data_IF_157357517189
#
_entry.id   IF_157357517189
#
_cell.length_a   1.000
_cell.length_b   1.000
_cell.length_c   1.000
_cell.angle_alpha   90.00
_cell.angle_beta   90.00
_cell.angle_gamma   90.00
#
_symmetry.space_group_name_H-M   'P 1'
#
loop_
_entity.id
_entity.type
_entity.pdbx_description
1 polymer ?
#
# COMPACT_ATOMS: atom_id res chain seq x y z
N UNK A 1 5.34 -6.12 -3.77
CA UNK A 1 4.32 -6.75 -4.24
C UNK A 1 3.42 -6.83 -3.09
N UNK A 2 3.98 -7.97 -2.51
CA UNK A 2 3.23 -8.24 -1.47
C UNK A 2 3.17 -7.11 -0.01
N UNK A 3 4.66 -6.73 0.52
CA UNK A 3 4.52 -5.28 0.94
C UNK A 3 3.32 -4.09 1.08
N UNK A 4 3.21 -4.25 -0.52
CA UNK A 4 2.37 -3.43 -1.37
C UNK A 4 0.99 -3.39 -0.99
N UNK A 5 0.48 -4.76 -1.53
CA UNK A 5 -1.04 -5.14 -1.23
C UNK A 5 -1.10 -5.14 0.22
N UNK A 6 -0.09 -5.56 1.25
CA UNK A 6 -0.50 -5.70 2.85
C UNK A 6 -1.03 -4.10 2.68
N UNK A 7 0.21 -3.10 2.44
CA UNK A 7 -0.38 -1.46 2.95
C UNK A 7 -1.65 -0.99 2.10
N UNK A 8 -2.34 -1.71 0.91
CA UNK A 8 -2.65 -1.01 0.45
C UNK A 8 -4.74 -1.41 1.45
N UNK A 9 -4.30 -2.88 1.88
CA UNK A 9 -5.33 -3.53 2.66
C UNK A 9 -5.67 -2.94 3.52
N UNK A 10 -4.19 -2.47 4.33
CA UNK A 10 -4.33 -1.53 5.84
C UNK A 10 -4.84 -0.50 5.51
N UNK A 11 -4.75 0.17 4.86
CA UNK A 11 -5.15 1.39 4.35
C UNK A 11 -6.80 1.68 4.13
N UNK A 12 -7.40 0.99 3.06
CA UNK A 12 -8.76 0.43 3.19
C UNK A 12 -9.73 -0.38 4.17
N UNK A 13 -9.06 -0.79 5.48
CA UNK A 13 -9.45 -1.20 6.52
C UNK A 13 -9.27 -0.24 7.40
N UNK A 14 -8.28 0.64 7.45
CA UNK A 14 -8.50 1.76 8.17
C UNK A 14 -9.57 2.79 7.43
N UNK A 15 -9.98 3.34 6.22
CA UNK A 15 -11.02 4.13 6.10
C UNK A 15 -12.36 3.74 6.47
N UNK A 16 -12.60 2.12 6.53
CA UNK A 16 -13.16 1.82 7.15
C UNK A 16 -13.86 1.46 8.61
N UNK A 17 -12.14 1.94 9.30
CA UNK A 17 -12.48 2.15 10.84
C UNK A 17 -12.50 0.51 11.19
N UNK A 18 -11.96 -0.18 10.72
CA UNK A 18 -11.77 -1.77 10.86
C UNK A 18 -10.15 -1.78 10.99
N UNK A 19 -9.88 -2.46 12.56
CA UNK A 19 -8.65 -2.59 13.09
C UNK A 19 -8.22 -3.77 12.33
N UNK A 20 -6.75 -3.37 11.48
CA UNK A 20 -5.88 -4.09 11.16
C UNK A 20 -4.43 -4.23 11.54
N UNK A 21 -4.20 -5.71 11.92
CA UNK A 21 -2.66 -6.37 11.56
C UNK A 21 -2.28 -6.91 11.17
N UNK A 22 -0.96 -7.02 10.87
CA UNK A 22 -0.72 -7.85 10.07
C UNK A 22 1.35 -8.49 10.04
N UNK A 23 1.53 -9.46 9.72
CA UNK A 23 2.56 -9.87 9.96
C UNK A 23 2.85 -11.12 8.65
N UNK A 24 3.83 -10.10 7.65
CA UNK A 24 3.85 -10.68 6.47
C UNK A 24 2.72 -11.28 5.24
N UNK A 25 2.98 -12.08 5.45
CA UNK A 25 1.26 -12.71 4.46
C UNK A 25 0.23 -13.28 5.49
N UNK A 26 0.10 -12.77 7.00
CA UNK A 26 -0.83 -13.31 7.59
C UNK A 26 -1.78 -11.89 8.10
N UNK A 27 -2.84 -11.96 7.82
CA UNK A 27 -3.53 -10.93 8.35
C UNK A 27 -5.00 -10.97 8.97
N UNK A 28 -4.73 -9.81 10.32
CA UNK A 28 -5.92 -10.06 11.64
C UNK A 28 -6.28 -9.08 11.50
N UNK A 29 -7.54 -9.29 12.20
CA UNK A 29 -8.69 -8.17 12.72
C UNK A 29 -9.66 -8.75 13.35
N UNK A 30 -10.85 -7.79 14.26
CA UNK A 30 -11.42 -8.34 15.15
C UNK A 30 -12.64 -9.43 14.33
N UNK A 31 -12.95 -10.16 14.97
CA UNK A 31 -13.75 -11.52 14.47
C UNK A 31 -15.50 -11.33 13.91
N UNK A 32 -15.94 -9.96 14.03
CA UNK A 32 -16.96 -8.94 13.73
C UNK A 32 -16.52 -8.64 12.24
N UNK A 33 -15.55 -8.40 12.06
CA UNK A 33 -14.67 -7.37 11.00
C UNK A 33 -13.74 -8.58 9.72
N UNK A 34 -14.03 -9.94 10.22
CA UNK A 34 -13.01 -10.97 9.25
C UNK A 34 -13.99 -11.33 7.73
N UNK A 35 -15.67 -10.84 7.90
CA UNK A 35 -15.64 -10.74 6.58
C UNK A 35 -15.40 -9.78 5.62
N UNK A 36 -15.49 -8.51 6.13
CA UNK A 36 -14.94 -7.31 5.59
C UNK A 36 -13.87 -7.48 5.14
N UNK A 37 -13.19 -7.44 5.68
CA UNK A 37 -11.68 -7.74 5.49
C UNK A 37 -11.19 -8.56 4.23
N UNK A 38 -11.63 -9.53 4.39
CA UNK A 38 -11.74 -10.44 3.39
C UNK A 38 -11.61 -10.08 2.04
N UNK A 39 -13.29 -9.65 2.13
CA UNK A 39 -13.71 -8.78 0.40
C UNK A 39 -12.38 -7.37 0.35
N UNK A 40 -12.12 -6.65 1.15
CA UNK A 40 -11.29 -5.84 0.96
C UNK A 40 -9.75 -6.23 0.37
N UNK A 41 -9.17 -7.27 0.59
CA UNK A 41 -8.37 -8.25 0.45
C UNK A 41 -7.94 -8.94 -0.52
N UNK A 42 -9.10 -9.43 -1.24
CA UNK A 42 -9.50 -9.87 -2.66
C UNK A 42 -9.70 -8.88 -3.64
N UNK A 43 -10.48 -7.66 -2.84
CA UNK A 43 -10.24 -6.52 -4.38
C UNK A 43 -9.04 -5.91 -4.46
N UNK A 44 -8.06 -5.40 -3.19
CA UNK A 44 -7.09 -4.76 -3.78
C UNK A 44 -5.80 -5.98 -4.08
N UNK A 45 -6.22 -7.25 -3.74
CA UNK A 45 -5.63 -8.46 -4.80
C UNK A 45 -5.52 -8.03 -6.22
N UNK A 46 -6.44 -8.26 -6.83
CA UNK A 46 -7.34 -7.79 -8.00
C UNK A 46 -6.67 -6.39 -8.74
N UNK A 47 -7.01 -5.41 -7.82
CA UNK A 47 -6.27 -4.45 -8.40
C UNK A 47 -5.31 -4.27 -8.85
N UNK A 48 -4.33 -4.53 -7.50
CA UNK A 48 -2.67 -4.71 -7.44
C UNK A 48 -2.51 -5.45 -8.80
N UNK A 49 -3.06 -6.74 -9.06
CA UNK A 49 -2.81 -7.12 -10.18
C UNK A 49 -2.86 -7.02 -11.65
N UNK A 50 -4.10 -6.54 -11.71
CA UNK A 50 -4.43 -5.66 -12.92
C UNK A 50 -3.67 -5.54 -13.43
N UNK A 51 -2.52 -4.38 -12.93
CA UNK A 51 -2.07 -3.40 -13.16
C UNK A 51 -0.40 -4.08 -14.16
N UNK A 52 -0.02 -3.55 -15.62
CA UNK A 52 1.01 -4.40 -15.92
C UNK A 52 2.60 -4.16 -15.20
N UNK A 53 2.45 -4.70 -14.04
CA UNK A 53 3.45 -4.47 -13.25
C UNK A 53 4.47 -4.96 -13.81
N UNK A 54 4.79 -6.21 -14.21
CA UNK A 54 6.05 -6.78 -14.73
C UNK A 54 6.66 -5.43 -15.86
N UNK A 55 6.10 -5.45 -16.70
CA UNK A 55 6.10 -4.31 -18.04
C UNK A 55 6.39 -3.19 -17.37
N UNK A 56 5.93 -2.22 -16.65
CA UNK A 56 6.51 -1.33 -15.74
C UNK A 56 7.62 -1.58 -15.41
N UNK A 57 8.16 -2.77 -14.47
CA UNK A 57 9.21 -2.60 -14.01
C UNK A 57 10.25 -2.86 -15.00
N UNK A 58 10.36 -3.66 -16.00
CA UNK A 58 11.59 -3.87 -17.06
C UNK A 58 11.50 -2.48 -18.04
N UNK A 59 10.12 -2.15 -17.81
CA UNK A 59 10.61 -0.30 -18.97
C UNK A 59 11.28 0.45 -17.50
N UNK A 60 11.55 0.21 -16.02
CA UNK A 60 12.07 1.61 -15.40
C UNK A 60 12.99 0.95 -15.37
N UNK A 61 13.43 -0.69 -14.90
CA UNK A 61 14.57 -0.93 -15.53
C UNK A 61 15.84 -0.29 -16.54
N UNK A 62 14.94 -0.21 -17.76
CA UNK A 62 15.96 -0.02 -19.08
C UNK A 62 16.14 1.39 -18.88
N UNK A 63 15.03 2.13 -18.11
CA UNK A 63 15.02 3.68 -18.09
C UNK A 63 15.92 4.22 -16.53
N UNK A 64 16.65 4.22 -16.25
CA UNK A 64 17.49 4.34 -15.01
C UNK A 64 18.24 5.66 -14.93
N UNK A 65 18.33 5.57 -16.13
CA UNK A 65 18.98 7.32 -16.29
C UNK A 65 18.03 8.53 -16.26
N UNK A 66 17.00 8.40 -16.29
CA UNK A 66 16.15 9.79 -16.69
C UNK A 66 14.65 9.99 -14.93
N UNK A 67 15.11 8.86 -14.13
CA UNK A 67 14.09 8.72 -12.58
C UNK A 67 14.16 9.74 -11.64
N UNK A 68 15.63 10.10 -11.35
CA UNK A 68 15.93 11.19 -10.28
C UNK A 68 14.92 12.25 -10.17
N UNK A 69 15.13 13.06 -11.63
CA UNK A 69 14.77 14.37 -12.03
C UNK A 69 12.88 14.16 -12.29
N UNK A 70 12.19 13.32 -12.93
CA UNK A 70 11.04 13.33 -13.11
C UNK A 70 10.19 12.58 -12.01
N UNK A 71 10.55 11.60 -10.93
CA UNK A 71 10.05 11.51 -9.87
C UNK A 71 9.77 13.00 -8.96
N UNK A 72 10.72 13.77 -8.23
CA UNK A 72 10.45 15.33 -7.99
C UNK A 72 9.23 16.53 -8.42
N UNK A 73 9.27 16.26 -10.20
CA UNK A 73 8.56 17.27 -10.84
C UNK A 73 7.08 16.88 -10.69
N UNK A 74 6.46 15.65 -10.41
CA UNK A 74 4.89 15.29 -10.66
C UNK A 74 4.37 14.92 -9.40
N UNK A 75 4.93 14.93 -8.61
CA UNK A 75 3.89 14.24 -7.15
C UNK A 75 3.60 15.76 -6.77
N UNK A 76 2.45 15.88 -7.46
CA UNK A 76 1.40 16.83 -6.52
C UNK A 76 0.89 16.42 -5.30
N UNK A 77 0.85 17.32 -4.13
CA UNK A 77 0.79 16.94 -2.89
C UNK A 77 0.09 16.79 -2.39
N UNK A 78 -0.69 15.45 -3.02
CA UNK A 78 -2.24 15.17 -1.98
C UNK A 78 -1.65 13.87 -1.34
N UNK A 79 -0.98 13.06 -1.85
CA UNK A 79 -0.79 11.90 -1.17
C UNK A 79 0.17 11.38 -0.63
N UNK A 80 1.68 12.17 -0.87
CA UNK A 80 2.54 12.51 -0.11
C UNK A 80 2.32 12.43 1.74
N UNK A 81 1.42 13.65 1.82
CA UNK A 81 1.34 13.57 3.31
C UNK A 81 1.23 12.36 4.26
N UNK A 82 -0.47 11.83 3.54
CA UNK A 82 -0.97 10.68 4.20
C UNK A 82 -0.03 9.55 4.64
N UNK A 83 0.46 9.05 3.29
CA UNK A 83 1.48 8.21 3.68
C UNK A 83 3.13 8.17 4.57
N UNK A 84 3.56 9.51 4.55
CA UNK A 84 4.46 10.09 5.22
C UNK A 84 3.92 10.14 7.06
N UNK A 85 2.80 10.55 6.85
CA UNK A 85 2.15 10.85 8.44
C UNK A 85 1.61 9.38 8.78
N UNK A 86 1.28 8.27 8.06
CA UNK A 86 0.85 6.80 8.45
C UNK A 86 2.63 6.39 8.65
N UNK A 87 3.79 6.62 8.41
CA UNK A 87 4.98 5.99 8.33
C UNK A 87 5.77 6.74 9.69
N UNK A 88 5.77 7.69 9.81
CA UNK A 88 6.13 8.63 10.96
C UNK A 88 5.17 8.46 12.27
N UNK A 89 4.11 8.73 12.32
CA UNK A 89 2.97 7.73 13.55
C UNK A 89 3.51 6.35 13.72
N UNK A 90 3.72 5.66 12.78
CA UNK A 90 4.02 3.96 13.31
C UNK A 90 5.35 4.12 13.66
N UNK A 91 6.66 4.49 13.57
CA UNK A 91 8.00 5.17 14.12
C UNK A 91 7.62 5.57 15.57
N UNK A 92 6.90 6.42 15.57
CA UNK A 92 6.79 7.20 17.22
C UNK A 92 5.95 6.48 17.86
N UNK A 93 4.97 5.57 17.82
CA UNK A 93 5.22 4.42 18.66
C UNK A 93 5.68 3.36 19.13
N UNK A 94 6.85 3.03 18.38
CA UNK A 94 7.95 2.13 18.91
C UNK A 94 8.96 3.14 19.86
N UNK A 95 8.78 4.10 20.65
CA UNK A 95 9.46 4.54 21.59
C UNK A 95 9.03 4.76 22.67
#
# INVERSE_FOLDING_TARGET
LDSTHMMLTALFCRRLGITFAAVHDCYWTHACDVEVMNEICREQFVQLHSEPLVKQCGERRKNKRIIVMFWLRNIGKTYYCDVLAAVEAAENLML
#
